data_IF_705451987604
#
_entry.id   IF_705451987604
#
_cell.length_a   1.000
_cell.length_b   1.000
_cell.length_c   1.000
_cell.angle_alpha   90.00
_cell.angle_beta   90.00
_cell.angle_gamma   90.00
#
_symmetry.space_group_name_H-M   'P 1'
#
loop_
_entity.id
_entity.type
_entity.pdbx_description
1 polymer ?
#
# COMPACT_ATOMS: atom_id res chain seq x y z
N UNK A 1 -14.42 2.81 4.88
CA UNK A 1 -13.67 2.02 3.85
C UNK A 1 -12.29 2.36 3.24
N UNK A 2 -12.41 3.58 2.77
CA UNK A 2 -11.06 4.55 2.44
C UNK A 2 -9.92 4.60 3.42
N UNK A 3 -10.60 4.25 4.44
CA UNK A 3 -9.26 4.35 5.59
C UNK A 3 -8.43 2.98 5.92
N UNK A 4 -9.39 1.95 5.86
CA UNK A 4 -8.77 0.57 6.00
C UNK A 4 -8.40 0.64 4.61
N UNK A 5 -6.90 0.03 4.41
CA UNK A 5 -6.32 -0.83 3.32
C UNK A 5 -6.34 -2.05 3.21
N UNK A 6 -7.06 -2.63 3.90
CA UNK A 6 -7.11 -4.30 3.88
C UNK A 6 -8.75 -4.45 2.97
N UNK A 7 -9.15 -3.74 3.44
CA UNK A 7 -11.08 -3.44 2.68
C UNK A 7 -10.70 -3.16 0.99
N UNK A 8 -9.55 -1.70 0.77
CA UNK A 8 -9.55 -0.95 0.15
C UNK A 8 -9.08 -1.99 -0.92
N UNK A 9 -8.65 -2.77 -0.56
CA UNK A 9 -7.43 -3.88 -1.61
C UNK A 9 -8.67 -4.50 -2.39
N UNK A 10 -9.42 -5.56 -1.18
CA UNK A 10 -11.16 -6.43 -1.57
C UNK A 10 -11.47 -5.92 -2.43
N UNK A 11 -11.60 -4.61 -2.37
CA UNK A 11 -12.94 -3.93 -3.01
C UNK A 11 -12.38 -3.58 -4.42
N UNK A 12 -11.05 -2.76 -4.60
CA UNK A 12 -10.36 -2.47 -5.89
C UNK A 12 -9.91 -4.05 -6.62
N UNK A 13 -9.80 -4.97 -6.11
CA UNK A 13 -10.02 -6.18 -6.51
C UNK A 13 -11.38 -6.95 -7.26
N UNK A 14 -12.03 -6.34 -6.51
CA UNK A 14 -13.54 -6.90 -7.11
C UNK A 14 -13.90 -6.03 -8.51
N UNK A 15 -13.52 -4.52 -8.24
CA UNK A 15 -13.66 -4.22 -9.09
C UNK A 15 -12.86 -4.02 -10.25
N UNK A 16 -11.74 -4.71 -10.14
CA UNK A 16 -10.66 -4.98 -11.16
C UNK A 16 -9.95 -3.86 -11.74
N UNK A 17 -9.39 -3.25 -10.51
CA UNK A 17 -7.91 -1.91 -10.19
C UNK A 17 -7.23 -2.67 -10.37
N UNK A 18 -6.27 -2.37 -11.23
CA UNK A 18 -4.74 -2.96 -11.10
C UNK A 18 -4.23 -2.61 -9.60
N UNK A 19 -3.66 -3.79 -8.89
CA UNK A 19 -2.96 -3.06 -7.61
C UNK A 19 -1.75 -4.01 -7.30
N UNK A 20 -0.73 -3.97 -6.61
CA UNK A 20 0.07 -4.63 -5.95
C UNK A 20 -0.39 -6.08 -5.33
N UNK A 21 0.28 -7.61 -5.78
CA UNK A 21 -0.01 -8.32 -4.54
C UNK A 21 0.20 -8.22 -3.36
N UNK A 22 -0.81 -8.74 -2.44
CA UNK A 22 -0.81 -8.64 -1.11
C UNK A 22 -1.12 -9.90 -0.23
N UNK A 23 -1.09 -9.86 0.84
CA UNK A 23 -1.20 -10.84 1.81
C UNK A 23 -2.00 -9.94 3.09
N UNK A 24 -2.84 -10.10 3.90
CA UNK A 24 -2.72 -9.45 5.13
C UNK A 24 -3.17 -10.59 6.26
N UNK A 25 -3.09 -10.51 7.36
CA UNK A 25 -2.82 -10.65 8.62
C UNK A 25 -3.64 -9.86 9.79
N UNK A 26 -4.30 -10.91 10.88
CA UNK A 26 -4.50 -10.50 12.08
C UNK A 26 -3.85 -10.92 13.10
N UNK A 27 -3.33 -10.28 13.87
CA UNK A 27 -2.21 -10.41 14.67
C UNK A 27 -2.82 -10.63 16.41
N UNK A 28 -3.07 -11.26 16.99
CA UNK A 28 -3.78 -11.33 18.05
C UNK A 28 -2.62 -12.39 19.67
N UNK A 29 -2.14 -11.94 20.34
CA UNK A 29 -1.36 -12.68 21.33
C UNK A 29 -0.33 -13.53 20.54
N UNK A 30 0.12 -12.93 19.98
CA UNK A 30 1.40 -14.02 18.79
C UNK A 30 0.92 -14.84 18.19
N UNK A 31 -0.27 -15.03 17.94
CA UNK A 31 -1.10 -15.80 16.68
C UNK A 31 -1.06 -14.87 15.42
N UNK A 32 -1.29 -15.42 14.79
CA UNK A 32 -1.29 -14.11 13.17
C UNK A 32 -2.33 -15.52 12.21
N UNK A 33 -3.43 -14.68 12.14
CA UNK A 33 -4.44 -15.71 10.93
C UNK A 33 -3.99 -14.83 10.17
N UNK A 34 -3.64 -15.02 8.57
CA UNK A 34 -3.48 -15.09 7.43
C UNK A 34 -4.66 -15.13 6.61
N UNK A 35 -5.01 -14.30 6.11
CA UNK A 35 -6.41 -14.69 5.10
C UNK A 35 -5.90 -14.20 3.77
N UNK A 36 -6.79 -15.48 3.36
CA UNK A 36 -6.82 -15.37 1.71
C UNK A 36 -8.20 -14.16 0.69
N UNK A 37 -7.64 -14.32 -0.37
CA UNK A 37 -8.47 -13.60 -1.58
C UNK A 37 -9.82 -14.53 -1.19
N UNK A 38 -10.13 -15.22 -0.85
CA UNK A 38 -11.41 -16.28 -0.97
C UNK A 38 -12.08 -15.90 0.67
N UNK A 39 -11.28 -15.15 1.39
CA UNK A 39 -11.33 -15.69 3.10
C UNK A 39 -11.47 -16.54 3.83
N UNK A 40 -11.03 -17.48 3.38
CA UNK A 40 -10.06 -18.44 4.35
C UNK A 40 -9.40 -18.09 5.52
N UNK A 41 -9.10 -18.79 6.39
CA UNK A 41 -8.38 -18.19 7.62
C UNK A 41 -7.65 -18.92 8.21
N UNK A 42 -6.38 -18.91 8.58
CA UNK A 42 -5.42 -20.07 8.60
C UNK A 42 -4.38 -19.21 9.41
N UNK A 43 -4.26 -20.27 11.12
CA UNK A 43 -3.48 -19.57 11.84
C UNK A 43 -2.11 -20.41 11.50
N UNK A 44 -1.47 -19.07 11.61
CA UNK A 44 0.38 -19.47 11.60
C UNK A 44 0.97 -19.01 12.61
N UNK A 45 2.32 -19.07 12.45
CA UNK A 45 3.32 -18.62 13.62
C UNK A 45 4.27 -17.59 12.79
N UNK A 46 5.11 -16.42 13.23
CA UNK A 46 5.28 -15.76 12.33
C UNK A 46 6.43 -16.04 11.54
N UNK A 47 7.30 -17.60 11.50
CA UNK A 47 7.98 -17.85 10.92
C UNK A 47 7.11 -18.22 9.04
N UNK A 48 6.27 -19.10 9.83
CA UNK A 48 4.93 -19.63 8.53
C UNK A 48 5.19 -18.16 7.32
N UNK A 49 4.33 -17.13 8.66
CA UNK A 49 3.87 -16.42 7.99
C UNK A 49 5.32 -15.74 6.89
N UNK A 50 6.38 -15.30 7.69
CA UNK A 50 7.43 -15.01 6.80
C UNK A 50 7.48 -15.55 5.74
N UNK A 51 7.60 -17.35 5.51
CA UNK A 51 8.10 -18.31 4.39
C UNK A 51 6.96 -17.91 3.40
N UNK A 52 5.60 -17.70 3.76
CA UNK A 52 4.28 -17.48 3.09
C UNK A 52 4.91 -16.30 1.86
N UNK A 53 4.58 -15.28 3.12
CA UNK A 53 5.35 -13.77 2.19
C UNK A 53 6.40 -13.82 1.05
N UNK A 54 7.49 -14.69 1.74
CA UNK A 54 8.54 -14.98 0.83
C UNK A 54 7.92 -15.63 -0.23
N UNK A 55 7.14 -17.29 -0.69
CA UNK A 55 6.83 -17.41 -1.46
C UNK A 55 5.86 -16.82 -2.92
N UNK A 56 5.03 -16.25 -2.09
CA UNK A 56 4.11 -15.36 -2.60
C UNK A 56 4.29 -13.81 -3.57
N UNK A 57 4.87 -13.29 -2.53
CA UNK A 57 5.56 -11.53 -2.61
C UNK A 57 6.66 -11.39 -2.76
N UNK A 58 7.16 -12.48 -2.48
CA UNK A 58 9.10 -12.17 -2.41
C UNK A 58 9.54 -10.51 -1.47
N UNK A 59 10.39 -10.74 -1.80
CA UNK A 59 11.41 -8.87 -1.12
C UNK A 59 11.93 -8.04 -2.22
N UNK A 60 11.93 -7.03 -2.02
CA UNK A 60 11.68 -6.44 -0.53
C UNK A 60 10.14 -6.17 -0.59
N UNK A 61 9.19 -6.31 0.46
CA UNK A 61 7.78 -6.19 1.03
C UNK A 61 7.66 -5.25 1.67
N UNK A 62 6.56 -4.66 1.75
CA UNK A 62 5.75 -3.44 2.24
C UNK A 62 5.11 -3.92 3.65
N UNK A 63 5.29 -3.80 4.91
CA UNK A 63 4.77 -4.10 5.92
C UNK A 63 3.82 -2.87 6.23
N UNK A 64 2.20 -2.73 6.76
CA UNK A 64 1.51 -0.96 6.50
C UNK A 64 0.45 -1.68 7.68
N UNK A 65 -0.05 -0.84 8.72
CA UNK A 65 -0.88 -1.21 9.32
C UNK A 65 -2.37 -0.78 9.10
N UNK A 66 -3.41 -1.29 8.69
CA UNK A 66 -4.73 -1.24 7.74
C UNK A 66 -4.94 0.20 8.14
N UNK A 67 -5.64 0.99 9.10
CA UNK A 67 -5.97 1.91 9.86
C UNK A 67 -5.34 2.90 9.74
N UNK A 68 -4.32 3.13 9.70
CA UNK A 68 -2.93 4.28 9.34
C UNK A 68 -3.24 4.72 8.54
N UNK A 69 -2.77 6.62 8.64
CA UNK A 69 -2.28 7.18 8.04
C UNK A 69 -0.65 7.71 7.80
N UNK A 70 -0.56 8.75 6.90
CA UNK A 70 0.83 9.15 6.85
C UNK A 70 2.04 8.56 6.68
N UNK A 71 1.70 7.71 6.03
CA UNK A 71 2.68 6.67 6.66
C UNK A 71 3.23 5.81 7.98
N UNK A 72 2.28 6.26 9.04
CA UNK A 72 2.58 5.61 10.60
C UNK A 72 2.56 4.42 10.31
N UNK A 73 3.85 3.91 11.33
CA UNK A 73 3.98 2.56 11.23
C UNK A 73 4.13 1.05 9.98
N UNK A 74 4.86 1.97 8.85
CA UNK A 74 4.67 1.25 7.49
C UNK A 74 6.69 1.48 7.79
N UNK A 75 7.04 -0.04 7.33
CA UNK A 75 8.09 -0.81 6.95
C UNK A 75 8.37 -1.43 5.97
N UNK A 76 9.72 -1.11 5.24
CA UNK A 76 10.36 -2.10 4.09
C UNK A 76 11.13 -3.07 4.38
N UNK A 77 10.47 -4.36 4.30
CA UNK A 77 11.41 -5.49 4.45
C UNK A 77 12.15 -6.08 3.50
N UNK A 78 13.45 -5.95 3.51
CA UNK A 78 14.25 -6.95 2.33
C UNK A 78 14.67 -8.18 2.55
N UNK A 79 14.32 -8.69 3.54
CA UNK A 79 14.32 -9.86 4.00
C UNK A 79 13.43 -10.72 5.30
N UNK A 80 12.88 -11.70 5.48
CA UNK A 80 12.83 -12.77 6.76
C UNK A 80 12.73 -11.91 7.45
N UNK A 81 14.04 -11.61 8.44
CA UNK A 81 14.03 -11.36 9.63
C UNK A 81 13.41 -9.77 9.84
N UNK A 82 13.87 -9.15 8.90
CA UNK A 82 13.32 -7.42 8.71
C UNK A 82 11.83 -7.35 8.68
N UNK A 83 11.18 -8.02 7.80
CA UNK A 83 9.63 -9.14 7.91
C UNK A 83 9.09 -9.09 9.29
N UNK A 84 9.78 -9.56 9.69
CA UNK A 84 9.24 -10.40 11.29
C UNK A 84 9.34 -9.02 12.40
N UNK A 85 10.23 -7.78 12.17
CA UNK A 85 10.26 -7.09 12.89
C UNK A 85 9.68 -5.89 12.61
N UNK A 86 8.99 -5.59 11.57
CA UNK A 86 8.48 -4.62 10.60
C UNK A 86 6.74 -5.70 10.76
N UNK A 87 6.43 -6.65 10.84
CA UNK A 87 5.15 -6.70 11.59
C UNK A 87 5.05 -6.43 13.52
N UNK A 88 5.75 -7.08 14.01
CA UNK A 88 6.31 -6.57 15.19
C UNK A 88 5.67 -5.14 15.81
N UNK A 89 6.56 -4.27 15.00
CA UNK A 89 5.79 -3.00 15.01
C UNK A 89 4.66 -2.50 14.07
N UNK A 90 4.37 -2.94 13.05
CA UNK A 90 2.80 -2.37 12.48
C UNK A 90 1.74 -2.75 13.67
N UNK A 91 1.72 -4.13 14.17
CA UNK A 91 1.20 -4.32 15.34
C UNK A 91 0.94 -3.74 16.34
N UNK A 92 1.43 -2.74 16.82
CA UNK A 92 1.48 -1.95 17.70
C UNK A 92 0.26 -0.51 17.37
N UNK A 93 0.24 -0.78 16.11
CA UNK A 93 -0.74 0.42 15.92
C UNK A 93 -1.69 -0.06 15.36
N UNK A 94 -2.02 -1.05 14.58
CA UNK A 94 -3.02 -1.88 14.33
C UNK A 94 -3.36 -3.55 13.75
N UNK A 95 -4.19 -4.64 14.72
CA UNK A 95 -4.17 -6.03 14.63
C UNK A 95 -3.99 -6.32 13.39
N UNK A 96 -4.79 -5.45 12.56
CA UNK A 96 -4.80 -6.13 11.18
C UNK A 96 -3.87 -5.19 10.19
N UNK A 97 -2.83 -6.28 9.49
CA UNK A 97 -1.69 -5.40 8.75
C UNK A 97 -1.94 -5.96 7.67
N UNK A 98 -1.42 -4.94 7.05
CA UNK A 98 -1.10 -5.46 5.17
C UNK A 98 0.16 -5.49 4.75
N UNK A 99 0.46 -6.55 3.92
CA UNK A 99 2.23 -6.79 3.23
C UNK A 99 1.94 -7.02 2.08
N UNK A 100 2.40 -5.77 1.16
CA UNK A 100 2.58 -5.83 -0.21
C UNK A 100 3.64 -6.00 -0.89
N UNK A 101 3.57 -6.99 -1.81
CA UNK A 101 5.13 -6.66 -2.88
C UNK A 101 5.43 -5.02 -3.26
N UNK A 102 6.44 -4.95 -3.80
CA UNK A 102 7.02 -3.85 -3.92
C UNK A 102 6.83 -3.98 -5.51
N UNK A 103 6.36 -2.44 -5.93
CA UNK A 103 6.04 -1.91 -7.02
C UNK A 103 7.07 -0.74 -7.23
N UNK A 104 7.74 -1.14 -8.40
CA UNK A 104 8.85 0.04 -8.65
C UNK A 104 8.33 0.67 -10.02
N UNK A 105 7.90 2.13 -9.81
CA UNK A 105 7.93 3.18 -10.73
C UNK A 105 7.97 4.01 -10.48
N UNK A 106 7.33 5.36 -11.29
CA UNK A 106 7.25 6.76 -10.76
C UNK A 106 5.80 6.61 -9.43
N UNK A 107 5.95 7.82 -8.61
CA UNK A 107 4.88 8.31 -7.57
C UNK A 107 4.12 8.58 -8.32
N UNK A 108 3.16 8.15 -8.85
CA UNK A 108 1.88 9.19 -9.36
C UNK A 108 0.78 9.67 -8.60
N UNK A 109 0.21 10.52 -8.56
CA UNK A 109 -1.04 11.03 -7.66
C UNK A 109 -1.97 11.79 -8.76
N UNK A 110 -3.25 11.38 -8.44
CA UNK A 110 -4.44 12.01 -9.03
C UNK A 110 -5.68 12.36 -8.75
N UNK A 111 -6.49 13.88 -8.46
CA UNK A 111 -7.08 14.10 -7.11
C UNK A 111 -8.34 13.60 -7.89
N UNK A 112 -9.62 13.00 -7.01
CA UNK A 112 -10.84 13.40 -7.31
C UNK A 112 -11.83 14.66 -6.54
N UNK A 113 -12.58 15.33 -7.65
CA UNK A 113 -13.41 16.11 -6.94
C UNK A 113 -14.85 15.69 -7.22
N UNK A 114 -15.64 15.33 -6.16
CA UNK A 114 -17.04 15.74 -6.57
C UNK A 114 -18.23 16.62 -6.30
N UNK A 115 -18.33 16.86 -7.73
CA UNK A 115 -19.84 18.12 -7.29
C UNK A 115 -21.08 17.44 -8.19
N UNK A 116 -21.71 17.44 -9.03
CA UNK A 116 -22.53 17.60 -9.79
C UNK A 116 -21.84 16.30 -10.79
N UNK A 117 -20.97 16.39 -10.99
CA UNK A 117 -20.12 15.41 -11.90
C UNK A 117 -18.51 14.77 -10.97
N UNK A 118 -18.32 13.82 -11.64
CA UNK A 118 -16.82 13.19 -10.67
C UNK A 118 -15.71 13.53 -11.63
N UNK A 119 -14.69 14.51 -11.49
CA UNK A 119 -13.84 14.52 -11.96
C UNK A 119 -12.70 14.67 -12.17
N UNK A 120 -11.53 14.13 -12.66
CA UNK A 120 -10.31 13.87 -12.04
C UNK A 120 -9.11 15.23 -12.67
N UNK A 121 -8.10 15.69 -11.61
CA UNK A 121 -7.38 16.64 -12.16
C UNK A 121 -6.06 15.78 -12.77
N UNK A 122 -5.67 16.87 -13.30
CA UNK A 122 -4.35 16.30 -14.08
C UNK A 122 -3.43 15.34 -13.16
N UNK A 123 -2.37 14.59 -13.53
CA UNK A 123 -1.78 13.83 -12.94
C UNK A 123 -0.32 14.65 -12.67
N UNK A 124 -0.35 14.60 -10.86
CA UNK A 124 1.62 14.76 -10.52
C UNK A 124 2.14 13.88 -10.33
N UNK A 125 3.42 14.14 -10.55
CA UNK A 125 4.05 13.02 -10.23
C UNK A 125 5.25 13.91 -8.67
N UNK A 126 5.68 12.08 -8.18
CA UNK A 126 6.29 12.70 -6.69
C UNK A 126 7.91 12.50 -6.80
N UNK A 127 8.96 13.44 -6.46
CA UNK A 127 9.98 13.19 -7.17
C UNK A 127 10.55 13.42 -5.39
N UNK A 128 10.20 11.92 -4.64
CA UNK A 128 11.00 11.66 -3.39
C UNK A 128 12.38 12.01 -3.14
N UNK A 129 12.69 12.61 -2.21
CA UNK A 129 14.26 12.89 -1.80
C UNK A 129 14.55 11.32 -1.16
N UNK A 130 14.10 10.14 -0.99
CA UNK A 130 14.32 9.61 -0.06
C UNK A 130 13.77 7.83 -0.79
N UNK A 131 14.51 6.96 -1.08
CA UNK A 131 14.39 5.49 -1.27
C UNK A 131 12.91 5.24 -1.05
N UNK A 132 12.26 5.87 -0.03
CA UNK A 132 10.98 5.41 0.40
C UNK A 132 10.23 6.91 1.11
N UNK A 133 8.49 6.89 0.06
CA UNK A 133 8.27 8.07 0.82
C UNK A 133 7.59 8.24 2.18
N UNK A 134 8.32 7.93 3.34
CA UNK A 134 8.07 8.24 4.50
C UNK A 134 7.84 8.98 5.06
N UNK A 135 6.86 8.95 6.47
CA UNK A 135 6.47 10.56 6.86
C UNK A 135 7.36 11.85 6.90
N UNK A 136 8.74 11.52 7.14
CA UNK A 136 9.44 12.57 7.00
C UNK A 136 9.89 12.87 5.63
N UNK A 137 9.52 12.45 5.10
CA UNK A 137 10.04 12.59 3.51
C UNK A 137 8.69 13.43 3.07
N UNK A 138 7.65 13.09 3.51
CA UNK A 138 6.02 14.24 3.62
C UNK A 138 6.38 15.06 3.78
N UNK A 139 6.53 15.50 5.02
CA UNK A 139 6.22 16.74 6.13
C UNK A 139 7.15 17.03 6.57
N UNK A 140 8.37 16.84 6.34
CA UNK A 140 9.93 17.06 6.94
C UNK A 140 10.74 17.76 5.99
N UNK A 141 11.16 16.80 5.08
CA UNK A 141 11.86 17.11 4.01
C UNK A 141 11.48 18.13 2.81
N UNK A 142 12.67 19.30 2.71
CA UNK A 142 12.16 20.16 1.52
C UNK A 142 12.70 19.77 -0.14
N UNK A 143 13.23 18.61 0.28
CA UNK A 143 13.66 18.59 -1.32
C UNK A 143 13.06 17.59 -2.03
N UNK A 144 11.54 17.02 -1.14
CA UNK A 144 10.17 15.94 -1.90
C UNK A 144 9.95 17.39 -3.34
N UNK A 145 9.54 16.79 -4.49
CA UNK A 145 8.72 18.19 -5.41
C UNK A 145 7.97 17.70 -6.13
N UNK A 146 7.09 17.98 -6.21
CA UNK A 146 5.74 17.57 -7.22
C UNK A 146 5.93 18.58 -8.59
N UNK A 147 5.75 17.68 -9.43
CA UNK A 147 6.04 17.94 -10.97
C UNK A 147 4.46 17.62 -11.44
N UNK A 148 4.01 18.85 -11.73
CA UNK A 148 2.33 18.59 -12.55
C UNK A 148 2.28 19.59 -13.65
N UNK A 149 1.92 19.17 -14.99
CA UNK A 149 1.28 17.77 -15.10
C UNK A 149 2.93 16.97 -14.80
N UNK A 150 2.45 15.53 -14.67
CA UNK A 150 3.70 14.22 -14.56
C UNK A 150 4.31 13.98 -15.63
N UNK A 151 5.65 13.50 -15.66
CA UNK A 151 6.58 13.10 -16.82
C UNK A 151 6.46 12.12 -17.23
N UNK A 152 5.00 11.66 -18.07
CA UNK A 152 4.36 10.60 -18.60
C UNK A 152 3.91 10.83 -19.96
N UNK A 153 3.22 9.94 -20.83
CA UNK A 153 2.28 9.87 -21.63
C UNK A 153 1.16 10.16 -21.48
N UNK A 154 0.50 11.23 -22.14
CA UNK A 154 -0.70 11.53 -22.39
C UNK A 154 -1.90 10.14 -22.38
N UNK A 155 -1.16 8.93 -22.60
CA UNK A 155 -2.27 7.70 -23.02
C UNK A 155 -2.55 7.58 -21.63
N UNK A 156 -0.94 7.16 -20.58
CA UNK A 156 -1.21 7.00 -19.31
C UNK A 156 -2.18 7.83 -18.41
N UNK A 157 -1.71 9.44 -18.47
CA UNK A 157 -2.13 10.54 -17.93
C UNK A 157 -4.11 9.97 -18.02
N UNK A 158 -4.60 9.37 -18.95
CA UNK A 158 -6.02 9.45 -19.39
C UNK A 158 -6.18 8.06 -18.76
N UNK A 159 -5.37 6.97 -18.63
CA UNK A 159 -5.34 5.26 -17.84
C UNK A 159 -6.10 6.17 -17.09
N UNK A 160 -4.55 6.93 -16.09
CA UNK A 160 -4.64 7.12 -14.91
C UNK A 160 -6.07 7.67 -13.46
N UNK A 161 -6.45 8.69 -15.04
CA UNK A 161 -7.42 9.60 -14.76
C UNK A 161 -8.85 8.73 -14.32
N UNK A 162 -9.44 7.86 -15.43
CA UNK A 162 -10.10 6.73 -15.65
C UNK A 162 -10.14 5.95 -14.14
N UNK A 163 -8.99 5.25 -13.86
CA UNK A 163 -8.24 4.15 -12.90
C UNK A 163 -9.34 5.39 -11.30
N UNK A 164 -8.67 6.45 -11.22
CA UNK A 164 -9.25 7.18 -10.34
C UNK A 164 -10.42 7.70 -10.36
N UNK A 165 -11.14 7.92 -11.22
CA UNK A 165 -12.59 7.74 -11.37
C UNK A 165 -13.06 6.79 -10.66
N UNK A 166 -12.88 5.37 -11.15
CA UNK A 166 -13.49 4.21 -10.92
C UNK A 166 -13.21 3.88 -9.75
N UNK A 167 -11.97 4.09 -8.73
CA UNK A 167 -11.45 4.14 -7.65
C UNK A 167 -12.62 4.62 -6.70
N UNK A 168 -13.05 5.90 -6.77
CA UNK A 168 -13.80 6.92 -6.16
C UNK A 168 -15.18 6.24 -6.17
#
# INVERSE_FOLDING_TARGET
>A
VSMDKVYTKILFEKANIPQANYIYIKAFNNIYTVVDNQLNEQELNLDEVSSMVEKQLGYPAYVKPSNSGSSVGISKAKNSDELKTAIKEAVKYDKKILIEEEIKGKEIECAILKNEKVEASTVGEILSADEFYSFDAKYKNKDSKTVIPANISKMEIEEIRKLAIKAF
#
